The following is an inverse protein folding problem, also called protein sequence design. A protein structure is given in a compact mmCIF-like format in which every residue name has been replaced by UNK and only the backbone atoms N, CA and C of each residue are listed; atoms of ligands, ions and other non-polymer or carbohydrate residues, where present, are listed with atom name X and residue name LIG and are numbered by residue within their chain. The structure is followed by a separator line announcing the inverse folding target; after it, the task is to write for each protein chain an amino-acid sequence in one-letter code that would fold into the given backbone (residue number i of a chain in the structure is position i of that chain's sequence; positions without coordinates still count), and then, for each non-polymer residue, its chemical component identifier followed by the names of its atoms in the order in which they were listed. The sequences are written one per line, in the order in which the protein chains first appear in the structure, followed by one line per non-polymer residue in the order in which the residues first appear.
data_IF_764469922782
#
_entry.id   IF_764469922782
#
_cell.length_a   1.000
_cell.length_b   1.000
_cell.length_c   1.000
_cell.angle_alpha   90.00
_cell.angle_beta   90.00
_cell.angle_gamma   90.00
#
_symmetry.space_group_name_H-M   'P 1'
#
loop_
_entity.id
_entity.type
_entity.pdbx_description
1 polymer ?
#
# COMPACT_ATOMS: atom_id res chain seq x y z
N UNK A 1 -13.53 15.93 10.61
CA UNK A 1 -13.00 15.26 9.87
C UNK A 1 -12.49 13.76 10.33
N UNK A 2 -13.21 12.67 10.46
CA UNK A 2 -12.65 11.29 10.55
C UNK A 2 -11.04 10.79 10.75
N UNK A 3 -10.43 11.10 11.06
CA UNK A 3 -9.20 10.85 11.59
C UNK A 3 -8.79 9.57 10.85
N UNK A 4 -8.25 8.75 9.99
CA UNK A 4 -8.03 7.45 9.21
C UNK A 4 -6.62 7.40 10.01
N UNK A 5 -7.10 5.96 11.27
CA UNK A 5 -5.95 6.00 11.77
C UNK A 5 -5.21 4.24 10.58
N UNK A 6 -4.22 4.39 10.06
CA UNK A 6 -3.65 3.81 9.47
C UNK A 6 -2.89 2.90 10.49
N UNK A 7 -3.01 1.14 10.44
CA UNK A 7 -2.22 0.49 10.95
C UNK A 7 -1.36 -0.43 10.19
N UNK A 8 0.05 -0.15 10.07
CA UNK A 8 1.40 -1.05 9.48
C UNK A 8 0.86 -2.72 9.96
N UNK A 9 0.26 -3.50 8.97
CA UNK A 9 0.32 -4.35 8.98
C UNK A 9 1.85 -5.78 8.69
N UNK A 10 2.43 -4.94 7.74
CA UNK A 10 3.51 -6.04 7.34
C UNK A 10 4.48 -4.38 6.34
N UNK A 11 5.48 -4.80 6.55
CA UNK A 11 6.75 -4.15 5.98
C UNK A 11 7.91 -4.87 5.78
N UNK A 12 8.52 -4.60 4.45
CA UNK A 12 9.94 -5.21 3.87
C UNK A 12 10.47 -3.75 3.47
N UNK A 13 11.63 -4.29 3.20
CA UNK A 13 12.57 -3.30 2.08
C UNK A 13 12.73 -3.65 1.12
N UNK A 14 12.67 -2.67 -0.11
CA UNK A 14 12.93 -3.16 -1.61
C UNK A 14 14.48 -3.50 -2.18
N UNK A 15 14.92 -3.75 -3.31
CA UNK A 15 16.18 -4.39 -3.78
C UNK A 15 16.38 -2.32 -4.36
N UNK A 16 17.51 -2.39 -3.77
CA UNK A 16 17.69 -0.70 -4.43
C UNK A 16 17.55 0.61 -2.91
N UNK A 17 16.95 0.21 -2.06
CA UNK A 17 16.49 0.94 -1.46
C UNK A 17 14.60 1.33 -1.06
N UNK A 18 14.13 1.68 0.02
CA UNK A 18 12.94 2.57 0.07
C UNK A 18 11.95 0.92 1.20
N UNK A 19 10.61 1.08 1.01
CA UNK A 19 9.87 0.04 1.74
C UNK A 19 8.49 -0.47 0.63
N UNK A 20 8.18 -1.49 1.01
CA UNK A 20 6.99 -1.42 0.92
C UNK A 20 5.85 -2.23 1.93
N UNK A 21 5.02 -1.56 2.24
CA UNK A 21 3.96 -1.37 3.52
C UNK A 21 2.78 -2.45 2.82
N UNK A 22 1.90 -2.81 3.79
CA UNK A 22 1.02 -3.42 4.11
C UNK A 22 -0.15 -2.61 4.80
N UNK A 23 -0.78 -1.65 4.51
CA UNK A 23 -1.69 -0.66 5.73
C UNK A 23 -3.31 -1.17 5.70
N UNK A 24 -3.72 -0.87 6.93
CA UNK A 24 -5.39 -1.53 7.40
C UNK A 24 -5.32 -0.02 7.74
N UNK A 25 -7.06 0.42 6.73
CA UNK A 25 -7.58 1.72 7.25
C UNK A 25 -8.56 0.78 8.14
N UNK A 26 -8.53 1.53 9.53
CA UNK A 26 -9.11 1.43 10.45
C UNK A 26 -10.18 2.24 10.33
N UNK A 27 -11.49 1.32 10.44
CA UNK A 27 -12.88 2.09 10.57
C UNK A 27 -13.19 1.67 11.76
N UNK A 28 -13.59 2.59 13.02
CA UNK A 28 -14.20 1.78 14.23
C UNK A 28 -15.59 1.45 13.66
N UNK A 29 -16.23 1.75 12.52
CA UNK A 29 -17.81 1.64 12.38
C UNK A 29 -18.23 0.90 11.06
N UNK A 30 -17.80 0.22 10.81
CA UNK A 30 -17.93 -0.85 9.83
C UNK A 30 -17.22 -2.14 9.87
N UNK A 31 -18.58 -2.73 9.22
CA UNK A 31 -18.12 -4.78 8.83
C UNK A 31 -17.06 -4.65 7.98
N UNK A 32 -17.03 -3.73 7.08
CA UNK A 32 -15.83 -3.44 5.64
C UNK A 32 -14.67 -3.47 6.15
N UNK A 33 -13.32 -4.16 6.32
CA UNK A 33 -11.88 -4.07 6.09
C UNK A 33 -11.58 -3.35 4.71
N UNK A 34 -10.61 -2.40 5.24
CA UNK A 34 -9.72 -1.84 3.55
C UNK A 34 -8.74 -2.23 4.50
N UNK A 35 -8.08 -2.09 3.02
CA UNK A 35 -6.10 -2.46 3.75
C UNK A 35 -5.31 -1.78 1.66
N UNK A 36 -4.71 -1.73 1.89
CA UNK A 36 -3.69 -0.88 0.77
C UNK A 36 -2.24 -1.74 0.92
N UNK A 37 -1.34 -1.72 -0.06
CA UNK A 37 -0.05 -1.64 -0.56
C UNK A 37 0.10 0.05 -1.08
N UNK A 38 1.20 0.46 -0.26
CA UNK A 38 2.19 1.25 -0.44
C UNK A 38 3.78 1.14 -0.34
N UNK A 39 4.22 2.30 -1.36
CA UNK A 39 5.63 2.09 -1.53
C UNK A 39 6.01 3.12 -1.62
N UNK A 40 7.25 3.42 -0.15
CA UNK A 40 8.05 4.21 -0.13
C UNK A 40 9.78 3.97 -0.74
N UNK A 41 10.04 4.62 -1.64
CA UNK A 41 10.83 4.52 -2.69
C UNK A 41 12.30 4.97 -2.28
N UNK A 42 12.65 5.61 -1.04
CA UNK A 42 13.83 6.28 -0.50
C UNK A 42 14.32 6.09 0.92
N UNK A 43 15.74 6.43 0.77
CA UNK A 43 16.74 6.37 1.96
C UNK A 43 16.49 7.50 2.22
N UNK A 44 16.45 8.72 1.71
CA UNK A 44 15.84 9.94 2.38
C UNK A 44 14.37 10.47 2.91
N UNK A 45 14.51 10.42 4.24
CA UNK A 45 12.83 10.94 4.26
C UNK A 45 12.50 12.34 4.09
N UNK A 46 13.61 13.37 4.08
CA UNK A 46 13.42 14.80 4.10
C UNK A 46 13.11 15.27 2.68
N UNK A 47 12.93 14.28 1.36
CA UNK A 47 12.84 14.52 0.10
C UNK A 47 11.50 14.71 -0.46
N UNK A 48 10.47 14.27 0.16
CA UNK A 48 9.05 14.16 -0.29
C UNK A 48 8.27 15.16 1.17
N UNK A 49 8.91 16.41 1.61
CA UNK A 49 7.62 17.20 2.35
C UNK A 49 6.49 17.55 1.90
N UNK A 50 5.21 16.91 1.83
CA UNK A 50 3.97 16.66 2.13
C UNK A 50 3.45 15.97 0.86
N UNK A 51 4.28 14.57 0.68
CA UNK A 51 3.86 14.02 -0.76
C UNK A 51 3.71 12.47 -0.51
N UNK A 52 2.41 12.44 0.03
CA UNK A 52 1.96 10.90 0.37
C UNK A 52 2.81 9.94 -0.24
N UNK A 53 3.19 8.33 -0.11
CA UNK A 53 3.66 7.57 -0.82
C UNK A 53 2.53 6.86 -1.71
N UNK A 54 3.22 6.71 -3.03
CA UNK A 54 2.36 5.54 -3.69
C UNK A 54 1.26 4.39 -3.45
N UNK A 55 0.06 4.48 -3.09
CA UNK A 55 -0.42 3.48 -3.16
C UNK A 55 -0.52 2.53 -4.49
N UNK A 56 -0.07 0.81 -4.82
CA UNK A 56 -0.29 0.15 -5.66
C UNK A 56 -1.45 -0.78 -6.04
N UNK A 57 -2.00 -0.87 -4.48
CA UNK A 57 -3.05 -1.60 -4.34
C UNK A 57 -3.81 -1.73 -3.48
N UNK A 58 -5.15 -1.80 -3.67
CA UNK A 58 -6.04 -1.67 -2.25
C UNK A 58 -7.13 -2.87 -2.25
N UNK A 59 -7.26 -3.14 -1.35
CA UNK A 59 -8.66 -4.38 -1.21
C UNK A 59 -9.40 -4.01 -0.10
N UNK A 60 -11.04 -4.60 -0.30
CA UNK A 60 -11.88 -4.24 0.65
C UNK A 60 -12.54 -5.55 0.84
N UNK A 61 -13.30 -5.98 2.09
CA UNK A 61 -13.57 -7.23 2.56
C UNK A 61 -13.93 -7.22 3.87
N UNK A 62 -14.61 -8.80 4.11
CA UNK A 62 -15.41 -8.93 5.16
C UNK A 62 -14.63 -9.42 6.40
N UNK A 63 -13.35 -9.63 5.92
CA UNK A 63 -12.06 -10.47 6.37
C UNK A 63 -11.08 -10.07 6.01
N UNK A 64 -10.60 -9.27 7.52
CA UNK A 64 -8.85 -8.95 7.53
C UNK A 64 -8.06 -9.48 7.25
N UNK A 65 -8.13 -11.19 7.58
CA UNK A 65 -7.08 -11.76 7.33
C UNK A 65 -7.05 -12.13 5.51
N UNK A 66 -8.40 -12.62 5.08
CA UNK A 66 -8.27 -12.69 3.50
C UNK A 66 -7.83 -11.89 2.71
N UNK A 67 -8.17 -10.36 2.80
CA UNK A 67 -8.00 -9.23 2.42
C UNK A 67 -6.00 -8.98 2.50
N UNK A 68 -5.66 -9.27 3.64
CA UNK A 68 -4.48 -9.28 3.84
C UNK A 68 -3.59 -10.21 3.27
N UNK A 69 -4.52 -11.69 2.94
CA UNK A 69 -3.49 -12.71 2.14
C UNK A 69 -3.43 -12.35 0.52
N UNK A 70 -4.38 -11.35 0.42
CA UNK A 70 -4.17 -11.06 -1.33
C UNK A 70 -3.20 -10.14 -1.33
N UNK A 71 -3.15 -8.98 -0.34
CA UNK A 71 -2.13 -8.17 -0.23
C UNK A 71 -0.66 -8.04 -0.29
N UNK A 72 -0.43 -9.50 0.29
CA UNK A 72 0.62 -9.77 0.75
C UNK A 72 1.44 -10.43 -0.01
N UNK A 73 1.13 -11.13 -1.02
CA UNK A 73 1.34 -11.43 -2.13
C UNK A 73 1.63 -10.58 -2.75
N UNK A 74 1.00 -9.64 -2.94
CA UNK A 74 1.57 -7.90 -3.93
C UNK A 74 2.77 -7.59 -3.21
N UNK A 75 2.83 -7.76 -1.99
CA UNK A 75 3.79 -7.05 -1.28
C UNK A 75 4.98 -7.88 -1.48
N UNK A 76 5.08 -8.88 -1.37
CA UNK A 76 6.39 -9.92 -1.50
C UNK A 76 7.01 -10.41 -3.09
N UNK A 77 6.29 -9.57 -3.81
CA UNK A 77 6.68 -10.16 -5.57
C UNK A 77 6.96 -8.98 -5.89
N UNK A 78 8.23 -8.81 -6.37
CA UNK A 78 9.09 -7.36 -6.71
C UNK A 78 8.18 -6.71 -8.27
N UNK A 79 8.07 -8.44 -8.74
CA UNK A 79 7.21 -8.13 -10.39
C UNK A 79 6.12 -7.33 -9.94
N UNK A 80 5.56 -7.83 -9.00
CA UNK A 80 3.90 -7.40 -8.54
C UNK A 80 4.15 -5.63 -8.68
N UNK A 81 4.71 -5.49 -7.48
CA UNK A 81 5.37 -4.10 -6.75
C UNK A 81 5.82 -2.94 -8.27
N UNK A 82 6.94 -3.54 -8.95
CA UNK A 82 7.17 -2.98 -10.15
C UNK A 82 6.09 -2.19 -11.16
N UNK A 83 5.51 -3.81 -11.34
CA UNK A 83 4.24 -3.40 -12.46
C UNK A 83 3.11 -2.69 -12.06
N UNK A 84 2.96 -2.15 -10.71
CA UNK A 84 1.97 -1.41 -9.56
C UNK A 84 2.51 -0.03 -10.46
N UNK A 85 3.88 0.21 -9.70
CA UNK A 85 4.59 1.27 -10.13
C UNK A 85 4.63 1.77 -11.32
N UNK A 86 4.67 1.03 -11.95
CA UNK A 86 4.69 1.68 -13.44
C UNK A 86 3.32 1.55 -14.05
N UNK A 87 2.29 1.31 -13.43
CA UNK A 87 0.63 1.48 -13.75
C UNK A 87 0.33 3.02 -13.13
N UNK A 88 0.67 3.40 -12.35
CA UNK A 88 0.71 4.99 -11.89
C UNK A 88 1.68 5.79 -12.63
N UNK A 89 2.87 5.60 -13.26
CA UNK A 89 3.29 6.17 -14.23
C UNK A 89 2.70 6.63 -15.22
N UNK A 90 2.05 5.46 -16.03
CA UNK A 90 1.55 5.35 -16.97
C UNK A 90 -0.04 6.23 -16.89
N UNK A 91 -0.82 6.17 -16.04
CA UNK A 91 -1.86 7.02 -15.94
C UNK A 91 -1.87 7.34 -14.81
N UNK A 92 -2.31 8.92 -14.43
CA UNK A 92 -3.15 9.10 -13.05
C UNK A 92 -4.09 8.27 -12.92
N UNK A 93 -4.43 7.18 -13.40
CA UNK A 93 -5.18 6.12 -13.09
C UNK A 93 -5.24 5.15 -13.85
N UNK A 94 -4.74 3.69 -13.23
CA UNK A 94 -4.00 2.64 -14.26
C UNK A 94 -5.63 1.94 -14.50
N UNK A 95 -5.41 1.60 -15.19
CA UNK A 95 -6.30 0.37 -15.90
C UNK A 95 -5.85 -0.90 -16.33
N UNK A 96 -6.80 -1.75 -15.41
CA UNK A 96 -6.15 -3.25 -16.05
C UNK A 96 -4.98 -4.00 -15.42
#
# INVERSE_FOLDING_TARGET
MSTKDLKILYERELPGGGFVHVEEESRHDTETHRAQVRVERRTDPARRDGHEPPVIARAEGRSLQGIFGELLRIAQDNVAVAKGLLGLRGDGKAKF
#
